data_IF_640406279569
#
_entry.id   IF_640406279569
#
_cell.length_a   1.000
_cell.length_b   1.000
_cell.length_c   1.000
_cell.angle_alpha   90.00
_cell.angle_beta   90.00
_cell.angle_gamma   90.00
#
_symmetry.space_group_name_H-M   'P 1'
#
loop_
_entity.id
_entity.type
_entity.pdbx_description
1 polymer ?
#
# COMPACT_ATOMS: atom_id res chain seq x y z
N UNK A 1 -4.50 -6.16 -8.17
CA UNK A 1 -4.17 -5.14 -7.74
C UNK A 1 -2.23 -5.13 -8.05
N UNK A 2 -2.10 -6.15 -7.06
CA UNK A 2 -0.51 -6.80 -6.88
C UNK A 2 0.23 -6.94 -8.14
N UNK A 3 -0.37 -7.47 -8.95
CA UNK A 3 0.02 -7.73 -10.34
C UNK A 3 0.65 -6.73 -11.01
N UNK A 4 -0.07 -5.44 -10.92
CA UNK A 4 0.41 -4.19 -11.90
C UNK A 4 1.48 -3.93 -10.99
N UNK A 5 1.56 -3.69 -9.73
CA UNK A 5 2.18 -2.93 -8.49
C UNK A 5 3.54 -4.01 -9.07
N UNK A 6 3.72 -5.45 -8.98
CA UNK A 6 4.68 -6.32 -9.32
C UNK A 6 5.42 -5.94 -10.23
N UNK A 7 4.27 -5.79 -11.72
CA UNK A 7 5.55 -5.24 -12.60
C UNK A 7 5.76 -3.76 -12.76
N UNK A 8 5.20 -2.97 -12.17
CA UNK A 8 5.70 -1.59 -12.18
C UNK A 8 7.18 -1.76 -11.28
N UNK A 9 7.16 -1.95 -10.07
CA UNK A 9 8.13 -2.12 -9.29
C UNK A 9 9.49 -2.86 -9.39
N UNK A 10 8.98 -4.20 -10.49
CA UNK A 10 9.96 -5.16 -10.57
C UNK A 10 10.81 -4.24 -12.20
N UNK A 11 10.28 -4.08 -12.98
CA UNK A 11 10.95 -3.01 -13.96
C UNK A 11 12.22 -1.91 -13.82
N UNK A 12 10.88 -1.15 -12.14
CA UNK A 12 11.95 0.32 -12.22
C UNK A 12 13.08 -0.36 -11.48
N UNK A 13 13.08 -1.75 -10.71
CA UNK A 13 13.91 -2.02 -9.86
C UNK A 13 15.41 -2.43 -10.94
N UNK A 14 14.89 -3.10 -12.31
CA UNK A 14 15.60 -2.99 -13.37
C UNK A 14 16.81 -1.15 -13.72
N UNK A 15 15.71 -0.61 -13.95
CA UNK A 15 16.41 0.76 -14.12
C UNK A 15 17.47 1.06 -13.09
N UNK A 16 17.25 0.73 -11.60
CA UNK A 16 17.61 1.34 -10.76
C UNK A 16 19.05 0.79 -10.55
N UNK A 17 19.05 -0.93 -10.75
CA UNK A 17 20.05 -1.59 -10.66
C UNK A 17 21.18 -1.47 -12.13
N UNK A 18 20.53 -0.88 -13.22
CA UNK A 18 21.50 -0.76 -14.39
C UNK A 18 21.92 0.80 -14.02
N UNK A 19 21.32 2.25 -13.61
CA UNK A 19 22.06 3.65 -13.57
C UNK A 19 22.97 2.88 -12.08
N UNK A 20 22.81 2.05 -10.95
CA UNK A 20 24.07 1.83 -10.23
C UNK A 20 24.97 0.83 -10.71
N UNK A 21 24.56 0.49 -11.81
CA UNK A 21 25.88 -1.04 -12.36
C UNK A 21 26.22 -1.80 -11.61
N UNK A 22 24.89 -2.01 -11.06
CA UNK A 22 24.73 -3.71 -10.30
C UNK A 22 23.82 -4.27 -11.31
N UNK A 23 24.25 -5.73 -11.14
CA UNK A 23 23.84 -7.04 -11.98
C UNK A 23 22.11 -7.41 -11.47
N UNK A 24 21.18 -7.22 -11.54
CA UNK A 24 19.73 -7.76 -11.05
C UNK A 24 20.24 -9.21 -11.06
N UNK A 25 19.26 -9.90 -10.47
CA UNK A 25 19.05 -11.29 -10.08
C UNK A 25 17.91 -11.56 -11.58
N UNK A 26 17.45 -10.96 -12.20
CA UNK A 26 16.36 -10.88 -13.23
C UNK A 26 16.47 -9.95 -14.33
N UNK A 27 15.53 -10.22 -15.21
CA UNK A 27 15.48 -9.03 -16.35
C UNK A 27 14.38 -8.84 -16.61
N UNK A 28 13.69 -8.30 -18.09
CA UNK A 28 12.41 -7.82 -18.63
C UNK A 28 11.54 -8.68 -18.83
N UNK A 29 12.67 -10.10 -19.40
CA UNK A 29 11.44 -11.03 -20.04
C UNK A 29 11.00 -11.98 -18.90
N UNK A 30 12.13 -12.32 -17.65
CA UNK A 30 11.32 -13.18 -16.66
C UNK A 30 10.40 -12.33 -16.05
N UNK A 31 10.07 -11.34 -15.60
CA UNK A 31 9.06 -9.92 -15.11
C UNK A 31 7.53 -10.23 -15.92
N UNK A 32 7.97 -10.12 -17.10
CA UNK A 32 6.82 -10.77 -18.19
C UNK A 32 6.45 -12.33 -17.92
N UNK A 33 6.92 -12.82 -18.03
CA UNK A 33 6.87 -14.19 -17.74
C UNK A 33 6.06 -14.55 -16.12
N UNK A 34 6.34 -14.18 -14.95
CA UNK A 34 6.04 -13.71 -13.92
C UNK A 34 4.51 -12.83 -13.85
N UNK A 35 4.30 -12.00 -15.19
CA UNK A 35 2.80 -11.40 -15.22
C UNK A 35 1.98 -12.35 -15.68
N UNK A 36 2.30 -13.15 -16.67
CA UNK A 36 1.71 -13.89 -17.19
C UNK A 36 0.85 -15.66 -16.63
N UNK A 37 2.01 -15.66 -15.34
CA UNK A 37 1.66 -16.41 -14.84
C UNK A 37 1.12 -16.33 -13.53
N UNK A 38 0.39 -15.33 -13.28
CA UNK A 38 0.39 -14.59 -11.78
C UNK A 38 -1.56 -14.95 -12.33
N UNK A 39 -1.96 -15.69 -11.19
CA UNK A 39 -3.22 -15.65 -10.73
C UNK A 39 -3.90 -15.40 -9.62
N UNK A 40 -4.33 -13.65 -9.93
CA UNK A 40 -5.08 -12.94 -9.05
C UNK A 40 -6.24 -14.05 -8.17
N UNK A 41 -6.22 -13.11 -6.70
CA UNK A 41 -7.32 -14.00 -6.10
C UNK A 41 -8.20 -12.67 -5.40
N UNK A 42 -8.94 -12.59 -5.00
CA UNK A 42 -9.87 -11.78 -4.21
C UNK A 42 -9.80 -12.23 -2.65
N UNK A 43 -9.87 -11.18 -2.12
CA UNK A 43 -10.22 -11.32 -0.76
C UNK A 43 -11.58 -12.33 -0.03
N UNK A 44 -11.09 -12.76 0.77
CA UNK A 44 -12.15 -13.96 1.36
C UNK A 44 -12.73 -14.79 1.07
N UNK A 45 -12.13 -15.20 -0.23
CA UNK A 45 -12.40 -16.06 -1.06
C UNK A 45 -11.58 -17.36 -0.44
N UNK A 46 -11.67 -18.72 -0.41
CA UNK A 46 -10.85 -20.01 -0.24
C UNK A 46 -10.88 -19.94 -1.55
N UNK A 47 -9.20 -20.79 -1.85
CA UNK A 47 -8.86 -21.19 -3.15
C UNK A 47 -8.13 -22.43 -2.68
N UNK A 48 -8.48 -23.53 -3.68
CA UNK A 48 -7.57 -24.51 -3.75
C UNK A 48 -5.77 -24.38 -4.27
N UNK A 49 -5.25 -24.60 -3.87
CA UNK A 49 -3.94 -24.35 -4.18
C UNK A 49 -2.80 -25.48 -4.44
N UNK A 50 -3.66 -26.50 -4.19
CA UNK A 50 -2.92 -27.61 -3.59
C UNK A 50 -3.66 -28.85 -3.24
N UNK A 51 -3.69 -29.91 -3.43
CA UNK A 51 -4.42 -31.07 -3.25
C UNK A 51 -5.44 -31.06 -1.90
N UNK A 52 -4.36 -30.77 -0.66
CA UNK A 52 -4.75 -30.47 0.13
C UNK A 52 -4.10 -29.11 1.24
N UNK A 53 -4.29 -28.23 0.62
CA UNK A 53 -3.98 -26.88 0.64
C UNK A 53 -4.89 -25.90 0.09
N UNK A 54 -5.66 -24.98 0.69
CA UNK A 54 -6.33 -24.04 0.61
C UNK A 54 -5.81 -22.51 1.24
N UNK A 55 -6.43 -21.56 0.39
CA UNK A 55 -5.55 -19.98 0.48
C UNK A 55 -6.58 -19.27 0.52
N UNK A 56 -6.48 -18.38 1.58
CA UNK A 56 -7.80 -17.16 2.08
C UNK A 56 -6.84 -16.42 2.22
N UNK A 57 -7.15 -15.25 1.45
CA UNK A 57 -6.30 -14.11 1.66
C UNK A 57 -7.43 -12.79 2.27
N UNK A 58 -6.58 -12.03 2.95
CA UNK A 58 -7.33 -11.33 4.01
C UNK A 58 -6.37 -10.13 3.71
N UNK A 59 -7.14 -8.80 3.66
CA UNK A 59 -6.40 -7.24 3.93
C UNK A 59 -5.74 -7.05 4.89
N UNK A 60 -4.47 -6.87 4.28
CA UNK A 60 -3.67 -6.16 5.73
C UNK A 60 -3.74 -5.04 5.77
N UNK A 61 -4.42 -4.05 5.27
CA UNK A 61 -4.44 -2.52 5.88
C UNK A 61 -3.17 -1.63 5.45
N UNK A 62 -1.80 -2.41 4.53
CA UNK A 62 -0.74 -1.42 4.57
C UNK A 62 -0.63 -1.06 2.72
N UNK A 63 -0.55 -1.97 1.73
CA UNK A 63 -0.56 -0.79 0.88
C UNK A 63 -1.47 -1.78 -0.21
N UNK A 64 -1.87 -1.12 -1.58
CA UNK A 64 -3.21 -1.54 -2.26
C UNK A 64 -3.12 -3.04 -2.68
N UNK A 65 -3.32 -3.77 -2.10
CA UNK A 65 -3.75 -5.26 -2.43
C UNK A 65 -2.54 -5.58 -1.94
N UNK A 66 -2.54 -5.55 -0.86
CA UNK A 66 -1.96 -6.19 0.65
C UNK A 66 -2.56 -7.25 1.36
N UNK A 67 -1.97 -8.59 1.53
CA UNK A 67 -2.61 -9.82 2.04
C UNK A 67 -1.98 -9.91 2.89
N UNK A 68 -3.31 -10.86 4.02
CA UNK A 68 -2.43 -11.46 5.23
C UNK A 68 -2.71 -12.88 4.55
N UNK A 69 -1.68 -13.50 4.83
CA UNK A 69 -2.03 -15.40 3.67
C UNK A 69 -2.18 -16.34 4.93
N UNK A 70 -3.67 -16.86 4.66
CA UNK A 70 -3.94 -17.45 5.34
C UNK A 70 -4.14 -18.92 5.22
N UNK A 71 -3.46 -20.35 5.32
CA UNK A 71 -3.23 -21.24 4.62
C UNK A 71 -4.06 -22.37 5.82
N UNK A 72 -4.94 -23.28 4.51
CA UNK A 72 -5.82 -24.30 5.52
C UNK A 72 -5.48 -25.36 5.10
N UNK A 73 -4.81 -26.16 6.00
CA UNK A 73 -4.00 -27.82 5.39
C UNK A 73 -4.51 -29.05 6.00
N UNK A 74 -4.66 -30.11 5.07
CA UNK A 74 -5.60 -31.25 5.84
C UNK A 74 -7.03 -31.01 5.69
N UNK A 75 -7.62 -29.97 4.87
CA UNK A 75 -9.19 -29.58 5.10
C UNK A 75 -9.46 -29.03 6.04
N UNK A 76 -8.29 -28.21 6.26
CA UNK A 76 -8.22 -27.21 8.02
C UNK A 76 -7.48 -28.04 9.01
N UNK A 77 -7.19 -28.81 8.97
CA UNK A 77 -7.02 -29.59 10.57
C UNK A 77 -5.52 -29.12 10.89
N UNK A 78 -5.04 -27.89 9.85
CA UNK A 78 -4.01 -27.12 10.70
C UNK A 78 -3.98 -26.20 9.90
N UNK A 79 -3.80 -24.89 10.37
CA UNK A 79 -4.03 -23.49 9.57
C UNK A 79 -2.78 -22.44 10.28
N UNK A 80 -2.53 -21.86 9.09
CA UNK A 80 -0.86 -20.85 8.98
C UNK A 80 -1.43 -19.61 8.45
N UNK A 81 -1.17 -18.71 9.34
CA UNK A 81 -1.22 -17.23 8.81
C UNK A 81 -0.09 -16.64 8.75
N UNK A 82 0.39 -15.66 7.64
CA UNK A 82 1.90 -15.30 7.60
C UNK A 82 1.10 -13.70 7.08
N UNK A 83 1.31 -12.87 8.28
CA UNK A 83 0.80 -11.32 8.11
C UNK A 83 1.48 -10.75 6.55
N UNK A 84 2.21 -11.10 6.50
CA UNK A 84 3.09 -9.91 5.37
C UNK A 84 3.34 -8.29 6.31
N UNK A 85 3.26 -7.22 5.57
CA UNK A 85 3.63 -6.47 6.06
C UNK A 85 2.05 -5.44 6.64
N UNK A 86 1.54 -5.15 7.95
CA UNK A 86 0.77 -4.78 7.88
C UNK A 86 0.26 -3.66 8.91
N UNK A 87 -1.02 -3.37 8.52
CA UNK A 87 -1.78 -2.06 9.36
C UNK A 87 -2.73 -2.41 10.10
N UNK A 88 -3.07 -1.73 11.08
CA UNK A 88 -4.17 -2.20 11.96
C UNK A 88 -5.30 -1.14 11.95
N UNK A 89 -4.68 0.31 11.75
CA UNK A 89 -5.79 1.09 12.13
C UNK A 89 -6.18 1.34 10.48
N UNK A 90 -7.57 2.04 9.90
CA UNK A 90 -7.84 2.32 8.76
C UNK A 90 -6.92 3.81 8.60
N UNK A 91 -6.55 3.56 7.25
CA UNK A 91 -5.30 5.08 6.93
C UNK A 91 -6.81 5.91 6.27
N UNK A 92 -5.89 6.81 5.17
CA UNK A 92 -6.67 7.33 4.20
C UNK A 92 -7.04 6.95 3.08
N UNK A 93 -6.42 5.75 2.75
CA UNK A 93 -6.67 5.21 1.26
C UNK A 93 -7.68 3.89 1.79
N UNK A 94 -7.44 3.20 3.12
CA UNK A 94 -7.35 1.46 2.97
C UNK A 94 -7.87 1.48 4.20
N UNK A 95 -8.67 0.59 4.14
CA UNK A 95 -9.86 -0.36 6.13
C UNK A 95 -8.47 -0.50 6.66
N UNK A 96 -8.19 -1.01 7.85
CA UNK A 96 -7.46 -1.56 8.57
C UNK A 96 -7.30 -3.30 8.49
N UNK A 97 -5.92 -3.75 8.93
CA UNK A 97 -5.99 -5.01 8.94
C UNK A 97 -7.13 -5.87 9.27
N UNK A 98 -7.72 -6.76 8.62
CA UNK A 98 -8.62 -8.02 8.46
C UNK A 98 -7.64 -8.35 9.73
N UNK A 99 -7.95 -8.50 11.00
CA UNK A 99 -7.57 -9.25 12.64
C UNK A 99 -8.30 -10.23 13.51
N UNK A 100 -9.45 -10.44 12.77
CA UNK A 100 -10.50 -11.80 13.39
C UNK A 100 -10.95 -13.27 11.91
N UNK A 101 -9.75 -14.24 12.47
CA UNK A 101 -9.15 -15.30 11.67
C UNK A 101 -10.69 -16.68 12.28
N UNK A 102 -11.50 -16.82 11.97
CA UNK A 102 -12.16 -18.46 12.56
C UNK A 102 -10.92 -19.27 13.15
N UNK A 103 -10.14 -19.62 13.12
CA UNK A 103 -9.07 -20.46 13.59
C UNK A 103 -7.51 -20.27 12.84
N UNK A 104 -6.58 -19.80 13.41
CA UNK A 104 -5.35 -20.08 13.19
C UNK A 104 -4.18 -20.74 14.61
N UNK A 105 -3.84 -22.12 13.91
CA UNK A 105 -2.89 -22.59 15.24
C UNK A 105 -1.49 -21.97 14.99
N UNK A 106 -0.91 -21.36 13.78
CA UNK A 106 0.70 -20.96 13.75
C UNK A 106 0.16 -19.60 13.28
N UNK A 107 0.54 -18.35 14.07
CA UNK A 107 0.79 -16.55 13.26
C UNK A 107 2.30 -16.72 12.92
N UNK A 108 2.44 -16.43 11.38
CA UNK A 108 3.93 -15.65 11.49
C UNK A 108 3.58 -14.49 11.07
N UNK A 109 3.98 -13.31 12.30
CA UNK A 109 3.85 -11.75 12.51
C UNK A 109 5.25 -11.15 12.28
N UNK A 110 5.00 -10.26 11.03
CA UNK A 110 5.85 -9.07 11.08
C UNK A 110 6.45 -8.29 12.31
N UNK A 111 7.48 -7.78 12.69
CA UNK A 111 8.20 -7.40 13.84
C UNK A 111 8.31 -5.94 13.75
N UNK A 112 8.42 -4.87 12.15
CA UNK A 112 9.06 -3.91 12.05
C UNK A 112 9.56 -2.75 12.69
N UNK A 113 7.95 -2.58 13.77
CA UNK A 113 8.10 -1.67 15.26
C UNK A 113 7.56 -2.22 16.09
N UNK A 114 8.47 -3.83 16.22
CA UNK A 114 8.19 -4.41 17.46
C UNK A 114 8.97 -4.38 18.75
N UNK A 115 9.61 -3.25 18.52
CA UNK A 115 10.76 -2.91 19.43
C UNK A 115 10.21 -2.14 21.17
N UNK A 116 10.75 -1.96 21.73
CA UNK A 116 10.14 -1.73 23.31
C UNK A 116 9.85 0.08 23.34
N UNK A 117 10.40 0.63 22.54
CA UNK A 117 10.37 2.18 22.31
C UNK A 117 9.98 2.84 20.79
N UNK A 118 9.61 1.84 20.20
CA UNK A 118 9.14 2.11 18.70
C UNK A 118 7.32 2.15 18.74
N UNK A 119 7.46 3.67 19.35
CA UNK A 119 5.83 4.02 19.53
C UNK A 119 5.71 5.24 18.34
N UNK A 120 4.82 4.64 17.12
CA UNK A 120 4.58 5.55 16.26
C UNK A 120 3.34 6.50 16.27
N UNK A 121 3.89 7.93 16.05
CA UNK A 121 2.85 8.89 15.97
C UNK A 121 1.66 8.92 15.73
N UNK A 122 0.74 9.58 16.58
CA UNK A 122 -0.34 9.49 15.53
C UNK A 122 -0.77 9.99 14.47
N UNK A 123 -1.89 9.89 13.61
CA UNK A 123 -1.75 9.98 12.28
C UNK A 123 -2.32 11.49 12.01
N UNK A 124 -2.84 11.88 12.80
CA UNK A 124 -3.43 13.56 13.14
C UNK A 124 -2.38 14.28 13.63
N UNK A 125 -1.66 13.92 14.58
CA UNK A 125 -0.36 14.37 15.07
C UNK A 125 0.44 15.06 13.32
N UNK A 126 0.42 13.48 13.02
CA UNK A 126 1.38 13.52 11.87
C UNK A 126 1.18 14.43 10.28
N UNK A 127 -0.25 14.94 10.51
CA UNK A 127 -0.59 15.36 9.32
C UNK A 127 -0.70 17.01 9.64
N UNK A 128 -0.81 16.95 10.98
CA UNK A 128 -1.02 19.07 11.81
C UNK A 128 0.41 19.26 11.22
N UNK A 129 1.01 18.60 11.93
CA UNK A 129 2.71 18.95 11.96
C UNK A 129 3.42 18.82 10.15
N UNK A 130 2.69 18.27 9.16
CA UNK A 130 2.89 18.31 8.24
C UNK A 130 2.34 19.42 7.61
N UNK A 131 0.81 19.78 7.22
CA UNK A 131 0.59 20.89 6.97
C UNK A 131 0.96 22.13 7.83
N UNK A 132 1.26 22.33 9.18
CA UNK A 132 1.97 23.65 9.71
C UNK A 132 3.53 23.55 9.10
N UNK A 133 4.21 22.81 8.64
CA UNK A 133 5.66 23.03 7.67
C UNK A 133 5.50 23.73 6.79
N UNK A 134 4.53 22.61 6.28
CA UNK A 134 4.09 23.24 4.38
C UNK A 134 3.77 25.00 4.48
N UNK A 135 2.63 25.02 5.12
CA UNK A 135 2.39 26.69 5.99
C UNK A 135 3.20 27.66 6.12
N UNK A 136 4.46 27.70 7.14
CA UNK A 136 5.38 28.40 7.15
C UNK A 136 6.38 28.39 6.20
N UNK A 137 6.35 27.06 5.58
CA UNK A 137 7.50 27.24 4.12
C UNK A 137 7.22 28.12 3.03
N UNK A 138 5.96 28.25 2.59
CA UNK A 138 5.05 28.99 1.99
C UNK A 138 5.05 30.20 2.11
N UNK A 139 4.85 30.27 3.54
CA UNK A 139 4.42 32.34 3.74
C UNK A 139 6.00 32.88 3.34
N UNK A 140 7.35 32.00 3.54
CA UNK A 140 8.44 32.34 3.19
C UNK A 140 9.35 32.18 1.44
N UNK A 141 7.88 32.14 0.73
CA UNK A 141 8.33 31.92 -0.59
C UNK A 141 9.46 30.39 -0.65
N UNK A 142 9.19 29.37 0.20
CA UNK A 142 10.11 28.78 0.17
C UNK A 142 9.14 27.06 -0.57
N UNK A 143 9.81 26.33 -0.93
CA UNK A 143 9.55 25.13 -1.27
C UNK A 143 9.54 23.75 -0.51
N UNK A 144 8.91 22.97 -0.62
CA UNK A 144 8.40 21.72 0.28
C UNK A 144 9.28 19.99 -0.83
N UNK A 145 10.26 19.84 -0.01
CA UNK A 145 10.28 18.94 -1.30
C UNK A 145 9.73 17.27 0.07
N UNK A 146 9.15 16.84 -0.76
CA UNK A 146 8.97 15.25 0.36
C UNK A 146 8.95 13.98 -0.09
N UNK A 147 10.00 13.55 0.34
CA UNK A 147 10.27 12.51 -0.08
C UNK A 147 9.13 11.14 0.19
N UNK A 148 9.00 10.33 -0.73
CA UNK A 148 7.52 9.29 -0.11
C UNK A 148 7.75 7.89 -1.34
N UNK A 149 7.87 6.76 -0.75
CA UNK A 149 7.46 5.67 -1.30
C UNK A 149 6.27 6.06 -2.82
N UNK A 150 6.25 5.42 -3.73
CA UNK A 150 5.57 5.67 -4.67
C UNK A 150 4.44 4.92 -4.68
N UNK A 151 4.48 3.90 -3.74
CA UNK A 151 3.05 2.81 -3.46
C UNK A 151 2.71 3.01 -1.99
N UNK A 152 1.38 3.60 -1.91
CA UNK A 152 0.80 3.89 -0.57
C UNK A 152 0.90 4.90 -0.19
N UNK A 153 2.25 5.64 0.58
CA UNK A 153 2.66 6.75 1.23
C UNK A 153 2.09 8.21 0.68
N UNK A 154 2.75 8.17 -0.72
CA UNK A 154 2.86 9.12 -1.55
C UNK A 154 1.26 9.61 -1.65
N UNK A 155 0.06 8.45 -2.23
CA UNK A 155 -1.19 8.47 -2.21
C UNK A 155 -1.82 9.11 -1.26
N UNK A 156 -1.82 8.82 0.09
CA UNK A 156 -2.00 9.78 1.22
C UNK A 156 -1.65 10.42 1.85
N UNK A 157 -0.18 10.92 1.11
CA UNK A 157 -0.08 12.71 1.63
C UNK A 157 -0.44 13.49 0.21
N UNK A 158 -0.71 12.75 -1.29
CA UNK A 158 -1.63 13.42 -2.35
C UNK A 158 -3.17 14.11 -1.24
N UNK A 159 -3.87 12.96 -0.69
CA UNK A 159 -5.08 13.24 0.05
C UNK A 159 -5.15 14.26 0.99
N UNK A 160 -3.85 14.32 2.13
CA UNK A 160 -4.28 15.06 3.10
C UNK A 160 -3.62 16.52 2.55
N UNK A 161 -2.81 16.98 1.57
CA UNK A 161 -2.76 17.99 0.86
C UNK A 161 -4.13 18.49 0.07
N UNK A 162 -4.50 17.95 -0.70
CA UNK A 162 -6.15 18.15 -0.97
C UNK A 162 -6.78 18.68 -0.54
N UNK A 163 -6.76 18.02 0.62
CA UNK A 163 -7.73 18.42 2.08
C UNK A 163 -7.69 19.58 2.46
N UNK A 164 -6.27 19.62 3.06
CA UNK A 164 -5.66 21.22 3.51
C UNK A 164 -6.00 22.05 2.62
N UNK A 165 -5.86 22.11 1.39
CA UNK A 165 -6.24 23.19 0.41
C UNK A 165 -7.34 23.85 0.53
N UNK A 166 -8.46 22.56 0.10
CA UNK A 166 -9.53 22.80 0.37
C UNK A 166 -10.06 22.83 1.39
N UNK A 167 -9.68 22.93 2.44
CA UNK A 167 -10.30 23.36 3.74
C UNK A 167 -9.84 24.96 4.38
N UNK A 168 -8.99 25.26 3.46
CA UNK A 168 -8.10 26.42 3.63
C UNK A 168 -7.02 26.22 4.74
N UNK A 169 -6.75 25.56 4.83
CA UNK A 169 -5.11 24.94 6.26
C UNK A 169 -3.83 25.12 5.48
N UNK A 170 -3.77 25.29 4.46
CA UNK A 170 -2.63 25.72 3.76
C UNK A 170 -3.54 26.18 2.08
N UNK A 171 -2.12 27.44 1.63
CA UNK A 171 -2.95 27.70 0.37
C UNK A 171 -2.73 26.86 -0.35
N UNK A 172 -3.81 27.56 -1.20
CA UNK A 172 -3.89 26.45 -2.77
C UNK A 172 -2.68 26.76 -3.65
N UNK A 173 -1.24 25.74 -4.00
CA UNK A 173 -0.22 25.84 -4.54
C UNK A 173 -0.04 24.16 -5.74
N UNK A 174 0.78 24.60 -6.57
CA UNK A 174 0.91 23.67 -7.67
C UNK A 174 1.53 22.33 -6.90
N UNK A 175 0.97 20.68 -6.48
CA UNK A 175 1.91 19.72 -6.51
C UNK A 175 2.37 19.43 -7.59
N UNK A 176 3.66 18.85 -7.66
CA UNK A 176 4.98 18.45 -8.71
C UNK A 176 5.07 16.95 -8.06
N UNK A 177 4.81 15.92 -9.06
CA UNK A 177 4.96 14.57 -8.96
C UNK A 177 5.88 13.94 -9.68
N UNK A 178 7.00 12.99 -9.07
CA UNK A 178 8.44 12.66 -9.51
C UNK A 178 8.23 11.45 -9.47
N UNK A 179 9.16 10.40 -10.22
CA UNK A 179 8.97 9.21 -10.60
C UNK A 179 8.01 8.50 -10.65
N UNK A 180 7.51 7.16 -10.17
CA UNK A 180 6.49 6.46 -10.55
C UNK A 180 5.18 6.39 -9.63
N UNK A 181 5.29 7.81 -8.92
CA UNK A 181 4.32 8.33 -8.66
C UNK A 181 2.95 8.52 -9.19
N UNK A 182 2.97 8.81 -10.27
CA UNK A 182 1.96 8.89 -11.33
C UNK A 182 1.45 7.82 -11.41
N UNK A 183 2.33 6.74 -11.63
CA UNK A 183 1.73 5.55 -12.37
C UNK A 183 0.94 4.34 -11.26
N UNK A 184 1.64 4.84 -10.26
CA UNK A 184 1.17 3.95 -9.03
C UNK A 184 -0.08 4.35 -8.35
N UNK A 185 -0.53 5.79 -8.74
CA UNK A 185 -1.75 6.76 -9.02
C UNK A 185 -2.93 6.12 -9.64
N UNK A 186 -2.21 6.05 -10.94
CA UNK A 186 -2.93 5.43 -11.67
C UNK A 186 -3.73 3.51 -11.19
N UNK A 187 -2.51 3.42 -10.70
CA UNK A 187 -2.89 1.78 -10.58
C UNK A 187 -4.02 1.94 -9.71
N UNK A 188 -3.92 2.63 -8.73
CA UNK A 188 -4.59 3.05 -7.64
C UNK A 188 -6.41 3.22 -7.84
N UNK A 189 -6.37 3.73 -9.01
CA UNK A 189 -7.66 4.64 -9.38
C UNK A 189 -7.92 3.37 -10.05
N UNK A 190 -7.56 2.34 -10.96
CA UNK A 190 -7.88 1.34 -11.64
C UNK A 190 -8.83 0.50 -10.78
N UNK A 191 -8.36 0.04 -9.26
CA UNK A 191 -9.00 -0.74 -8.39
C UNK A 191 -9.54 -0.04 -7.17
N UNK A 192 -10.63 0.51 -7.58
CA UNK A 192 -11.30 1.48 -6.51
C UNK A 192 -12.18 0.53 -5.63
N UNK A 193 -12.43 -0.64 -5.47
CA UNK A 193 -12.92 -1.83 -4.31
C UNK A 193 -12.07 -2.15 -3.42
N UNK A 194 -10.93 -1.28 -3.54
CA UNK A 194 -9.57 -1.60 -2.43
C UNK A 194 -9.84 -0.71 -1.75
N UNK A 195 -10.03 0.58 -2.31
CA UNK A 195 -10.18 1.58 -1.10
C UNK A 195 -10.57 1.60 -0.09
N UNK A 196 -11.16 2.59 0.70
CA UNK A 196 -11.73 3.30 1.65
C UNK A 196 -13.54 3.13 0.83
N UNK A 197 -14.55 2.86 1.28
CA UNK A 197 -15.84 3.24 0.88
C UNK A 197 -16.08 4.31 0.78
N UNK A 198 -15.55 5.69 1.78
CA UNK A 198 -15.93 7.24 1.62
C UNK A 198 -14.90 7.86 1.10
N UNK A 199 -13.59 7.54 0.74
CA UNK A 199 -12.29 7.93 -0.71
C UNK A 199 -13.46 7.58 -1.70
N UNK A 200 -13.85 6.31 -1.94
CA UNK A 200 -14.20 5.86 -3.29
C UNK A 200 -15.62 6.82 -3.76
N UNK A 201 -16.50 6.97 -2.76
CA UNK A 201 -17.75 8.01 -2.98
C UNK A 201 -17.02 8.82 -3.62
N UNK A 202 -15.98 9.81 -2.48
CA UNK A 202 -15.65 10.80 -3.41
C UNK A 202 -14.93 11.23 -4.50
N UNK A 203 -14.35 10.15 -4.97
CA UNK A 203 -13.45 10.16 -6.31
C UNK A 203 -14.42 9.88 -7.10
N UNK A 204 -15.40 9.09 -7.07
CA UNK A 204 -16.28 8.24 -8.55
C UNK A 204 -17.70 9.42 -7.96
N UNK A 205 -18.14 9.98 -7.25
CA UNK A 205 -19.68 10.33 -7.21
C UNK A 205 -18.95 12.13 -6.62
N UNK A 206 -18.32 12.71 -6.53
CA UNK A 206 -18.25 14.07 -5.99
C UNK A 206 -17.84 14.55 -7.57
N UNK A 207 -18.94 15.25 -8.80
CA UNK A 207 -19.10 15.92 -9.91
C UNK A 207 -19.19 17.62 -9.25
#
# INVERSE_FOLDING_TARGET
PTRDLMGLLSLDYLDVAAKEGRTPPYDSSMVREAIKHTVPLEYGNVTDIAPDIKLTLHNAGHILGSAVSHFHIGDGLYNVAFSGDIHYRDTRLFNGAVNDFPRVETLVLESTYGGRNDYQTDQEDSERKLKHIIRNTLERDGTVLVPAFAVGRSQEIMLVLEEAMREGDIPEVPVHLDGMIWEATAIHSTYPEYLRDDLRERIFHDD
#
